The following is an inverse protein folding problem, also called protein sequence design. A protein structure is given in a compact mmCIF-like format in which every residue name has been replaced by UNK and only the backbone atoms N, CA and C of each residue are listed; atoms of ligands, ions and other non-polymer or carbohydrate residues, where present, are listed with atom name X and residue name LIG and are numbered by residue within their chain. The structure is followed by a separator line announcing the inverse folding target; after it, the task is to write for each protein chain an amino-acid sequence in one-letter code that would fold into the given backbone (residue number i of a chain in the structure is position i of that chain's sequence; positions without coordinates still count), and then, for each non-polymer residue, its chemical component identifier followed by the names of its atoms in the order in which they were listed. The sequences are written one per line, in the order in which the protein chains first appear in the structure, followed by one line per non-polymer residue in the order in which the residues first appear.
data_IF_377714254176
#
_entry.id   IF_377714254176
#
_cell.length_a   1.000
_cell.length_b   1.000
_cell.length_c   1.000
_cell.angle_alpha   90.00
_cell.angle_beta   90.00
_cell.angle_gamma   90.00
#
_symmetry.space_group_name_H-M   'P 1'
#
loop_
_entity.id
_entity.type
_entity.pdbx_description
1 polymer ?
#
# COMPACT_ATOMS: atom_id res chain seq x y z
N UNK A 1 -47.65 33.79 11.05
CA UNK A 1 -46.08 34.59 10.70
C UNK A 1 -45.30 33.92 11.80
N UNK A 2 -44.29 33.10 10.97
CA UNK A 2 -43.16 32.42 11.04
C UNK A 2 -41.93 33.14 11.87
N UNK A 3 -41.43 32.93 12.76
CA UNK A 3 -40.46 33.57 13.62
C UNK A 3 -38.75 32.86 12.80
N UNK A 4 -38.46 34.12 11.97
CA UNK A 4 -36.91 34.21 11.14
C UNK A 4 -36.01 34.53 12.76
N UNK A 5 -35.62 34.68 13.70
CA UNK A 5 -34.92 35.19 14.74
C UNK A 5 -34.28 33.81 14.88
N UNK A 6 -34.59 32.86 14.78
CA UNK A 6 -34.21 31.83 15.93
C UNK A 6 -33.18 30.97 14.48
N UNK A 7 -33.00 31.10 13.32
CA UNK A 7 -31.75 30.68 12.80
C UNK A 7 -30.44 31.53 13.16
N UNK A 8 -30.48 32.86 13.25
CA UNK A 8 -29.53 33.99 13.38
C UNK A 8 -28.85 33.69 14.73
N UNK A 9 -29.93 33.77 15.45
CA UNK A 9 -28.71 32.95 17.28
C UNK A 9 -27.65 31.59 16.95
N UNK A 10 -28.45 31.05 16.45
CA UNK A 10 -27.73 29.41 15.92
C UNK A 10 -26.26 29.74 15.42
N UNK A 11 -26.31 30.61 13.86
CA UNK A 11 -24.65 31.11 13.60
C UNK A 11 -24.08 31.88 14.21
N UNK A 12 -24.57 32.58 15.29
CA UNK A 12 -24.10 33.23 16.26
C UNK A 12 -23.24 32.78 17.24
N UNK A 13 -23.82 31.49 18.11
CA UNK A 13 -23.52 30.32 18.77
C UNK A 13 -22.44 29.76 18.56
N UNK A 14 -22.75 29.56 17.00
CA UNK A 14 -21.76 28.05 16.62
C UNK A 14 -20.09 29.12 15.88
N UNK A 15 -20.19 30.45 15.33
CA UNK A 15 -19.44 31.31 15.42
C UNK A 15 -18.37 31.37 17.02
N UNK A 16 -19.23 32.15 17.78
CA UNK A 16 -18.68 32.10 18.97
C UNK A 16 -17.98 30.89 19.57
N UNK A 17 -18.21 29.67 19.53
CA UNK A 17 -17.94 28.33 20.23
C UNK A 17 -16.38 28.44 19.11
N UNK A 18 -16.46 28.43 18.12
CA UNK A 18 -15.37 28.54 16.68
C UNK A 18 -14.53 29.32 17.22
N UNK A 19 -14.99 30.76 17.63
CA UNK A 19 -13.57 31.61 17.80
C UNK A 19 -13.06 30.82 19.25
N UNK A 20 -14.13 30.67 20.58
CA UNK A 20 -13.36 30.34 21.73
C UNK A 20 -12.32 29.24 21.70
N UNK A 21 -12.54 28.28 20.76
CA UNK A 21 -11.57 27.02 20.70
C UNK A 21 -10.42 27.35 19.94
N UNK A 22 -10.66 28.19 18.84
CA UNK A 22 -9.33 28.74 17.96
C UNK A 22 -8.34 29.70 19.22
N UNK A 23 -9.08 29.80 19.97
CA UNK A 23 -8.41 31.10 21.27
C UNK A 23 -7.48 30.11 22.18
N UNK A 24 -8.23 28.63 22.59
CA UNK A 24 -7.86 27.98 23.04
C UNK A 24 -6.70 27.22 22.88
N UNK A 25 -6.67 26.80 21.31
CA UNK A 25 -5.53 26.18 20.43
C UNK A 25 -4.35 26.76 20.57
N UNK A 26 -4.64 28.23 20.46
CA UNK A 26 -3.64 29.31 20.11
C UNK A 26 -2.85 29.39 21.66
N UNK A 27 -3.55 29.23 22.45
CA UNK A 27 -2.87 29.41 24.07
C UNK A 27 -2.03 28.53 24.27
N UNK A 28 -2.51 27.12 23.97
CA UNK A 28 -1.89 25.83 24.17
C UNK A 28 -0.91 25.42 23.27
N UNK A 29 -0.95 26.48 21.76
CA UNK A 29 0.32 26.43 21.26
C UNK A 29 1.56 27.28 21.94
N UNK A 30 1.17 28.33 22.21
CA UNK A 30 2.00 29.36 23.03
C UNK A 30 2.34 28.90 24.39
N UNK A 31 1.88 28.03 24.92
CA UNK A 31 2.66 27.55 26.36
C UNK A 31 3.55 26.50 26.10
N UNK A 32 3.11 25.35 24.81
CA UNK A 32 3.83 24.62 24.23
C UNK A 32 5.17 25.29 24.38
N UNK A 33 5.26 26.08 23.28
CA UNK A 33 6.39 26.76 22.87
C UNK A 33 7.60 27.35 24.23
N UNK A 34 6.67 27.76 24.69
CA UNK A 34 7.33 28.24 26.26
C UNK A 34 7.60 27.43 26.96
N UNK A 35 7.22 25.81 26.99
CA UNK A 35 7.99 24.62 27.86
C UNK A 35 8.90 23.92 26.95
N UNK A 36 8.93 24.12 25.72
CA UNK A 36 10.08 23.51 25.28
C UNK A 36 10.87 24.35 24.87
N UNK A 37 11.11 25.87 24.96
CA UNK A 37 12.17 26.91 25.73
C UNK A 37 13.17 26.72 26.68
N UNK A 38 12.46 26.40 27.88
CA UNK A 38 13.27 26.42 29.31
C UNK A 38 13.61 24.97 29.24
N UNK A 39 13.17 24.02 28.89
CA UNK A 39 13.65 22.55 28.47
C UNK A 39 14.99 21.92 27.83
N UNK A 40 15.40 23.33 27.27
CA UNK A 40 16.51 23.06 25.91
C UNK A 40 18.01 23.47 26.92
N UNK A 41 18.16 23.89 27.81
CA UNK A 41 19.15 24.00 28.44
C UNK A 41 19.30 23.83 29.93
N UNK A 42 19.13 22.93 30.24
CA UNK A 42 20.44 22.49 31.58
C UNK A 42 20.45 20.60 31.26
N UNK A 43 20.64 19.94 30.07
CA UNK A 43 20.79 18.83 30.20
C UNK A 43 22.44 19.05 30.06
N UNK A 44 23.03 19.39 31.02
CA UNK A 44 24.92 19.61 31.24
C UNK A 44 24.73 18.89 32.51
N UNK A 45 24.42 17.64 32.78
CA UNK A 45 24.55 17.01 33.95
C UNK A 45 24.82 15.38 33.45
N UNK A 46 25.81 14.68 33.53
CA UNK A 46 26.26 13.73 33.29
C UNK A 46 25.91 12.50 32.45
N UNK A 47 25.96 12.80 31.34
CA UNK A 47 26.29 11.34 30.53
C UNK A 47 26.68 10.45 31.03
N UNK A 48 26.07 9.50 31.74
CA UNK A 48 26.48 7.94 32.70
C UNK A 48 25.17 7.35 31.77
N UNK A 49 25.04 7.37 30.78
CA UNK A 49 24.49 6.10 29.61
C UNK A 49 25.38 4.78 30.44
N UNK A 50 25.22 4.05 31.13
CA UNK A 50 25.57 2.78 32.03
C UNK A 50 26.19 2.21 30.99
N UNK A 51 27.29 1.10 30.65
CA UNK A 51 27.92 0.58 29.71
C UNK A 51 27.10 -0.50 29.35
N UNK A 52 26.19 -0.95 29.91
CA UNK A 52 24.64 -1.49 30.00
C UNK A 52 23.77 -1.02 28.94
N UNK A 53 23.43 0.25 29.43
CA UNK A 53 22.27 0.62 28.55
C UNK A 53 23.02 1.17 27.07
N UNK A 54 24.05 1.31 27.10
CA UNK A 54 24.72 1.40 25.44
C UNK A 54 24.95 0.35 24.87
N UNK A 55 25.39 -0.87 25.41
CA UNK A 55 25.15 -2.07 24.82
C UNK A 55 24.02 -2.84 24.41
N UNK A 56 23.11 -2.27 25.28
CA UNK A 56 21.44 -3.05 24.99
C UNK A 56 21.22 -2.10 23.55
N UNK A 57 21.27 -0.46 23.26
CA UNK A 57 20.67 0.28 22.53
C UNK A 57 21.69 -0.34 21.01
N UNK A 58 23.22 -0.34 20.98
CA UNK A 58 23.60 -1.25 20.20
C UNK A 58 22.97 -2.60 19.56
N UNK A 59 22.68 -3.36 20.38
CA UNK A 59 22.30 -4.79 20.25
C UNK A 59 20.56 -4.11 19.40
N UNK A 60 19.92 -3.45 20.04
CA UNK A 60 18.60 -3.11 19.17
C UNK A 60 18.77 -2.59 17.75
N UNK A 61 19.76 -1.70 17.50
CA UNK A 61 19.59 -0.85 16.25
C UNK A 61 20.59 -2.36 15.07
N UNK A 62 21.64 -3.37 15.89
CA UNK A 62 21.85 -4.37 14.97
C UNK A 62 20.75 -5.03 14.67
N UNK A 63 20.07 -5.37 15.47
CA UNK A 63 18.64 -6.15 14.83
C UNK A 63 17.74 -5.28 14.18
N UNK A 64 17.52 -4.38 14.43
CA UNK A 64 16.88 -3.01 13.71
C UNK A 64 17.15 -3.18 12.35
N UNK A 65 18.59 -3.51 11.63
CA UNK A 65 18.92 -3.06 10.62
C UNK A 65 18.52 -4.52 9.75
N UNK A 66 18.87 -5.87 10.30
CA UNK A 66 18.95 -7.03 9.86
C UNK A 66 16.68 -6.81 9.50
N UNK A 67 16.00 -6.47 10.59
CA UNK A 67 14.42 -6.89 10.27
C UNK A 67 13.89 -5.79 9.22
N UNK A 68 14.53 -4.53 9.38
CA UNK A 68 13.95 -3.89 8.09
C UNK A 68 13.67 -4.38 6.66
N UNK A 69 14.76 -4.61 5.93
CA UNK A 69 14.59 -5.43 4.75
C UNK A 69 13.41 -6.54 4.52
N UNK A 70 13.64 -7.70 5.78
CA UNK A 70 12.09 -8.63 5.43
C UNK A 70 11.35 -8.35 5.73
N UNK A 71 10.84 -7.04 6.08
CA UNK A 71 9.67 -5.80 6.79
C UNK A 71 9.02 -5.46 5.17
N UNK A 72 10.21 -4.92 4.52
CA UNK A 72 9.55 -4.12 3.40
C UNK A 72 9.62 -5.44 2.05
N UNK A 73 10.10 -6.56 1.98
CA UNK A 73 9.78 -7.45 1.14
C UNK A 73 8.47 -7.90 1.37
N UNK A 74 8.28 -8.32 2.85
CA UNK A 74 6.88 -9.06 3.18
C UNK A 74 5.66 -7.74 2.35
N UNK A 75 5.61 -6.47 2.67
CA UNK A 75 5.04 -5.54 2.63
C UNK A 75 4.68 -5.88 0.86
N UNK A 76 5.69 -5.80 0.19
CA UNK A 76 6.14 -5.20 -1.39
C UNK A 76 4.90 -6.87 -1.90
N UNK A 77 5.41 -7.78 -1.07
CA UNK A 77 4.66 -9.22 -1.57
C UNK A 77 2.93 -8.82 -1.21
N UNK A 78 2.63 -8.50 -0.23
CA UNK A 78 1.42 -8.55 0.57
C UNK A 78 0.72 -7.64 -0.60
N UNK A 79 1.05 -6.49 -0.67
CA UNK A 79 0.75 -5.65 -2.31
C UNK A 79 0.25 -6.07 -3.52
N UNK A 80 1.57 -7.03 -3.81
CA UNK A 80 1.41 -7.67 -5.10
C UNK A 80 0.46 -8.93 -5.53
N UNK A 81 0.12 -9.16 -4.28
CA UNK A 81 -1.14 -10.78 -3.83
C UNK A 81 -2.31 -9.38 -4.18
N UNK A 82 -2.50 -8.40 -3.52
CA UNK A 82 -3.68 -7.98 -3.78
C UNK A 82 -3.85 -7.40 -5.01
N UNK A 83 -2.91 -6.73 -5.66
CA UNK A 83 -2.61 -6.61 -7.53
C UNK A 83 -3.34 -7.44 -7.78
N UNK A 84 -2.91 -9.22 -7.33
CA UNK A 84 -3.39 -9.98 -8.32
C UNK A 84 -4.93 -10.73 -7.90
N UNK A 85 -5.17 -10.61 -6.59
CA UNK A 85 -6.64 -10.33 -6.58
C UNK A 85 -7.50 -9.67 -7.00
N UNK A 86 -7.25 -8.64 -7.59
CA UNK A 86 -8.21 -7.39 -7.94
C UNK A 86 -8.35 -8.04 -9.35
N UNK A 87 -7.69 -8.63 -9.88
CA UNK A 87 -7.59 -9.41 -11.63
C UNK A 87 -8.79 -10.75 -11.13
N UNK A 88 -9.34 -11.22 -10.29
CA UNK A 88 -9.86 -12.55 -10.12
C UNK A 88 -11.10 -12.95 -11.25
N UNK A 89 -11.95 -11.25 -11.19
CA UNK A 89 -13.06 -11.28 -11.74
C UNK A 89 -12.59 -11.47 -13.41
N UNK A 90 -11.61 -10.76 -13.87
CA UNK A 90 -10.82 -11.09 -14.92
C UNK A 90 -10.55 -12.54 -15.74
N UNK A 91 -9.78 -12.65 -14.30
CA UNK A 91 -9.43 -14.62 -14.83
C UNK A 91 -10.72 -15.00 -14.94
N UNK A 92 -11.98 -15.11 -13.86
CA UNK A 92 -13.11 -15.60 -14.06
C UNK A 92 -13.67 -15.62 -15.98
N UNK A 93 -13.53 -14.14 -16.12
CA UNK A 93 -14.27 -14.15 -17.37
C UNK A 93 -13.44 -14.81 -18.53
N UNK A 94 -11.91 -14.88 -18.69
CA UNK A 94 -11.21 -15.20 -19.42
C UNK A 94 -11.17 -16.48 -19.56
N UNK A 95 -11.46 -17.52 -18.21
CA UNK A 95 -11.76 -18.95 -17.83
C UNK A 95 -12.99 -19.07 -18.46
N UNK A 96 -14.04 -18.77 -18.40
CA UNK A 96 -15.53 -18.42 -19.03
C UNK A 96 -15.22 -18.44 -20.74
N UNK A 97 -14.52 -17.41 -21.17
CA UNK A 97 -14.04 -17.39 -22.75
C UNK A 97 -13.51 -18.64 -22.80
N UNK A 98 -12.32 -19.17 -22.36
CA UNK A 98 -11.76 -20.49 -22.94
C UNK A 98 -12.18 -21.78 -23.02
N UNK A 99 -13.61 -21.96 -21.94
CA UNK A 99 -13.99 -23.37 -21.70
C UNK A 99 -15.00 -23.44 -23.09
N UNK A 100 -15.47 -22.30 -22.82
CA UNK A 100 -16.85 -21.97 -23.47
C UNK A 100 -16.71 -21.31 -25.09
N UNK A 101 -15.91 -21.21 -25.63
CA UNK A 101 -15.41 -20.18 -26.59
C UNK A 101 -16.54 -19.37 -26.94
N UNK A 102 -17.34 -18.60 -26.03
CA UNK A 102 -17.75 -17.56 -26.32
C UNK A 102 -17.51 -16.34 -26.10
N UNK A 103 -17.75 -15.24 -27.13
CA UNK A 103 -17.03 -13.82 -26.84
C UNK A 103 -17.16 -13.10 -25.67
N UNK A 104 -16.01 -12.81 -24.94
CA UNK A 104 -15.92 -11.99 -23.45
C UNK A 104 -17.00 -11.17 -23.24
N UNK A 105 -17.84 -11.16 -22.71
CA UNK A 105 -18.36 -9.71 -22.01
C UNK A 105 -17.55 -9.01 -22.14
N UNK A 106 -17.71 -7.96 -23.19
CA UNK A 106 -16.22 -7.13 -23.04
C UNK A 106 -16.47 -5.57 -22.17
N UNK A 107 -17.38 -5.48 -21.57
CA UNK A 107 -17.21 -4.53 -20.69
C UNK A 107 -16.75 -4.86 -19.03
N UNK A 108 -16.65 -5.53 -18.72
CA UNK A 108 -16.02 -5.70 -17.54
C UNK A 108 -14.55 -4.52 -17.43
N UNK A 109 -14.89 -3.20 -16.11
CA UNK A 109 -13.69 -2.43 -15.78
C UNK A 109 -12.86 -2.78 -15.78
N UNK A 110 -11.45 -2.54 -16.55
CA UNK A 110 -10.07 -3.44 -15.57
C UNK A 110 -9.57 -2.27 -15.12
N UNK A 111 -8.89 -3.40 -13.79
CA UNK A 111 -8.63 -3.11 -12.48
C UNK A 111 -6.75 -1.50 -12.97
N UNK A 112 -6.65 -0.76 -12.48
CA UNK A 112 -5.56 0.62 -12.98
C UNK A 112 -4.54 -0.57 -12.93
N UNK A 113 -3.70 0.03 -14.19
CA UNK A 113 -2.67 -0.66 -14.65
C UNK A 113 -2.22 -2.33 -14.84
N UNK A 114 -3.56 -2.80 -15.14
CA UNK A 114 -3.66 -3.89 -15.70
C UNK A 114 -3.70 -3.84 -17.09
N UNK A 115 -3.55 -5.21 -17.87
CA UNK A 115 -3.35 -4.80 -19.61
C UNK A 115 -4.20 -6.44 -19.51
N UNK A 116 -4.91 -6.82 -20.66
CA UNK A 116 -5.38 -7.55 -21.47
C UNK A 116 -4.67 -8.20 -22.30
N UNK A 117 -3.65 -9.43 -22.76
CA UNK A 117 -3.33 -9.47 -23.90
C UNK A 117 -4.31 -10.45 -24.51
N UNK A 118 -5.15 -9.62 -25.49
CA UNK A 118 -6.29 -10.80 -26.03
C UNK A 118 -5.54 -11.94 -26.95
N UNK A 119 -4.68 -12.12 -27.43
CA UNK A 119 -4.33 -13.22 -28.43
C UNK A 119 -3.58 -14.44 -27.83
N UNK A 120 -2.97 -14.29 -26.21
CA UNK A 120 -2.82 -14.99 -25.50
C UNK A 120 -3.85 -15.31 -24.55
N UNK A 121 -4.53 -14.78 -24.55
CA UNK A 121 -5.31 -14.94 -23.04
C UNK A 121 -4.65 -14.16 -21.88
N UNK A 122 -4.07 -13.63 -21.90
CA UNK A 122 -2.89 -13.65 -20.48
C UNK A 122 -3.51 -11.95 -19.92
N UNK A 123 -3.11 -12.06 -18.89
CA UNK A 123 -3.40 -10.43 -18.02
C UNK A 123 -1.39 -10.20 -17.49
N UNK A 124 -1.55 -9.03 -17.82
CA UNK A 124 -0.91 -8.15 -17.55
C UNK A 124 -0.78 -7.03 -16.52
N UNK A 125 -0.22 -7.14 -15.62
CA UNK A 125 -0.20 -6.13 -13.77
C UNK A 125 1.26 -5.18 -14.56
N UNK A 126 1.05 -3.87 -14.29
CA UNK A 126 2.26 -3.51 -14.12
C UNK A 126 2.48 -3.17 -12.70
N UNK A 127 3.45 -3.51 -12.29
CA UNK A 127 3.77 -2.92 -10.81
C UNK A 127 5.34 -2.30 -10.47
N UNK A 128 5.75 -2.01 -11.87
CA UNK A 128 6.87 -0.90 -11.40
C UNK A 128 6.59 0.43 -11.74
N UNK A 129 7.36 1.08 -11.69
CA UNK A 129 7.22 2.43 -11.34
C UNK A 129 6.34 3.55 -11.84
N UNK A 130 5.92 2.75 -13.57
CA UNK A 130 5.42 3.54 -14.31
C UNK A 130 3.63 3.17 -13.55
N UNK A 131 3.54 1.85 -12.82
CA UNK A 131 2.32 1.43 -12.65
C UNK A 131 2.08 1.45 -11.15
N UNK A 132 1.63 -0.05 -10.65
CA UNK A 132 1.33 0.74 -9.19
C UNK A 132 2.63 0.91 -8.08
N UNK A 133 3.76 1.16 -8.66
CA UNK A 133 4.96 1.94 -7.65
C UNK A 133 5.23 0.58 -6.53
N UNK A 134 4.98 -0.58 -6.73
CA UNK A 134 5.44 -1.60 -5.35
C UNK A 134 6.87 -2.21 -5.70
N UNK A 135 8.00 -1.83 -6.84
CA UNK A 135 8.60 -2.31 -6.83
C UNK A 135 10.18 -1.07 -7.56
N UNK A 136 10.80 -1.09 -7.55
CA UNK A 136 12.03 0.08 -7.72
C UNK A 136 12.60 -0.64 -8.92
N UNK A 137 11.90 0.26 -10.49
CA UNK A 137 12.32 0.37 -11.63
C UNK A 137 11.27 -0.33 -12.44
N UNK A 138 11.35 -1.71 -13.71
CA UNK A 138 10.34 -1.68 -14.03
C UNK A 138 9.69 -3.29 -14.13
N UNK A 139 8.74 -3.53 -13.80
CA UNK A 139 8.19 -5.02 -13.39
C UNK A 139 6.73 -4.97 -13.80
N UNK A 140 6.60 -6.47 -14.12
CA UNK A 140 5.21 -7.04 -14.41
C UNK A 140 5.25 -8.18 -14.11
N UNK A 141 3.85 -8.28 -13.33
CA UNK A 141 3.08 -9.99 -13.36
C UNK A 141 2.43 -10.41 -14.45
N UNK A 142 2.72 -11.18 -15.15
CA UNK A 142 1.63 -11.90 -16.19
C UNK A 142 1.38 -13.21 -15.49
N UNK A 143 -0.13 -13.30 -15.15
CA UNK A 143 -0.99 -14.62 -15.52
C UNK A 143 -1.23 -15.24 -17.01
N UNK A 144 -1.02 -16.05 -16.91
CA UNK A 144 -1.03 -17.60 -18.21
C UNK A 144 -2.11 -17.91 -17.86
N UNK A 145 -3.02 -18.03 -18.74
CA UNK A 145 -3.41 -19.76 -18.62
C UNK A 145 -3.49 -20.45 -18.88
N UNK A 146 -3.21 -22.17 -18.27
CA UNK A 146 -3.09 -23.04 -18.98
C UNK A 146 -4.03 -24.50 -18.26
N UNK A 147 -4.94 -24.58 -19.92
CA UNK A 147 -5.86 -25.72 -19.63
C UNK A 147 -5.42 -27.19 -19.07
N UNK A 148 -5.81 -27.45 -18.17
CA UNK A 148 -5.73 -29.12 -18.01
C UNK A 148 -6.61 -30.28 -18.38
N UNK A 149 -5.86 -30.76 -19.80
CA UNK A 149 -6.94 -31.52 -20.46
C UNK A 149 -7.96 -32.50 -20.10
N UNK A 150 -7.12 -33.24 -19.29
CA UNK A 150 -8.14 -33.92 -18.19
C UNK A 150 -9.26 -33.60 -17.51
N UNK A 151 -9.42 -32.13 -17.21
CA UNK A 151 -10.93 -31.91 -15.89
C UNK A 151 -11.67 -30.81 -16.67
N UNK A 152 -11.31 -30.05 -17.71
CA UNK A 152 -11.71 -29.05 -18.27
C UNK A 152 -11.44 -27.70 -17.30
N UNK A 153 -10.60 -27.79 -16.62
CA UNK A 153 -9.94 -26.78 -15.57
C UNK A 153 -8.88 -26.04 -16.24
N UNK A 154 -8.87 -24.29 -15.69
CA UNK A 154 -8.18 -23.52 -16.06
C UNK A 154 -7.44 -23.47 -14.48
N UNK A 155 -6.16 -23.32 -15.40
CA UNK A 155 -5.07 -23.12 -13.89
C UNK A 155 -4.57 -21.59 -14.45
N UNK A 156 -4.32 -21.45 -13.43
CA UNK A 156 -3.64 -19.81 -14.18
C UNK A 156 -1.73 -19.84 -13.35
N UNK A 157 -1.00 -19.74 -14.45
CA UNK A 157 0.44 -19.85 -14.21
C UNK A 157 1.04 -18.26 -13.90
N UNK A 158 1.16 -18.02 -12.61
CA UNK A 158 1.56 -16.47 -12.34
C UNK A 158 3.56 -16.50 -12.79
N UNK A 159 3.83 -15.53 -13.44
CA UNK A 159 5.41 -15.07 -13.79
C UNK A 159 5.24 -13.63 -13.85
N UNK A 160 7.10 -13.37 -13.45
CA UNK A 160 6.75 -12.33 -13.06
C UNK A 160 8.02 -11.78 -13.96
N UNK A 161 8.55 -10.55 -14.41
CA UNK A 161 9.72 -10.19 -14.97
C UNK A 161 9.57 -8.23 -15.20
N UNK A 162 10.55 -7.98 -15.38
CA UNK A 162 11.64 -6.40 -15.01
C UNK A 162 12.62 -6.18 -14.42
N UNK A 163 13.17 -5.18 -14.45
CA UNK A 163 14.25 -4.64 -13.28
C UNK A 163 14.19 -3.96 -12.57
N UNK A 164 14.47 -4.61 -11.09
CA UNK A 164 13.78 -4.46 -9.50
C UNK A 164 12.87 -5.16 -8.80
N UNK A 165 12.75 -6.69 -9.54
CA UNK A 165 12.05 -7.61 -9.03
C UNK A 165 13.05 -8.52 -8.66
N UNK A 166 12.81 -9.08 -7.45
CA UNK A 166 13.42 -9.84 -6.47
C UNK A 166 12.17 -10.86 -6.09
N UNK A 167 12.75 -12.52 -6.26
CA UNK A 167 11.92 -13.60 -6.29
C UNK A 167 11.43 -13.56 -4.39
N UNK A 168 12.20 -13.02 -3.82
CA UNK A 168 11.75 -12.85 -2.35
C UNK A 168 10.30 -11.71 -2.29
N UNK A 169 10.25 -10.85 -3.02
CA UNK A 169 8.80 -10.06 -3.06
C UNK A 169 7.62 -10.93 -3.85
N UNK A 170 8.00 -11.87 -4.34
CA UNK A 170 6.99 -12.91 -5.47
C UNK A 170 5.92 -13.50 -4.17
N UNK A 171 4.73 -13.66 -4.11
CA UNK A 171 3.98 -14.71 -3.57
C UNK A 171 4.05 -16.26 -3.98
N UNK A 172 4.15 -17.27 -3.16
CA UNK A 172 4.86 -18.20 -3.95
C UNK A 172 4.64 -19.08 -5.14
N UNK A 173 3.45 -18.81 -5.68
CA UNK A 173 1.98 -19.07 -6.76
C UNK A 173 2.66 -18.27 -8.02
N UNK A 174 4.17 -17.52 -7.85
CA UNK A 174 4.98 -16.33 -8.77
C UNK A 174 5.88 -16.98 -8.67
N UNK A 175 6.53 -17.13 -10.47
CA UNK A 175 7.69 -17.42 -10.52
C UNK A 175 8.52 -15.85 -11.16
N UNK A 176 9.39 -15.68 -10.55
CA UNK A 176 10.38 -14.87 -11.56
C UNK A 176 11.31 -15.21 -12.66
N UNK A 177 11.15 -14.92 -14.46
CA UNK A 177 11.48 -14.84 -14.94
C UNK A 177 12.47 -14.04 -15.65
N UNK A 178 13.83 -14.13 -15.10
CA UNK A 178 15.42 -13.39 -15.66
C UNK A 178 15.44 -13.73 -17.10
N UNK A 179 15.13 -12.73 -17.94
CA UNK A 179 15.49 -12.48 -18.93
C UNK A 179 17.10 -12.17 -19.47
#
# INVERSE_FOLDING_TARGET
MKDNNSFKDFYNLEKKIFEATERQRAQEFYQRKKGFSNTAISSSKKSIISKEKLMLIVIVFILGVIALPIAQAYLIRSKISVAIQETEVIQKNLADKIIFKNKPTTNTPLPKYTFIDQQLNQIKIDIGKEGKQLVTGTGYITLTPTITKDKDTVQWRCTAFGSGIHEDYLPGNCKLIKK
#
